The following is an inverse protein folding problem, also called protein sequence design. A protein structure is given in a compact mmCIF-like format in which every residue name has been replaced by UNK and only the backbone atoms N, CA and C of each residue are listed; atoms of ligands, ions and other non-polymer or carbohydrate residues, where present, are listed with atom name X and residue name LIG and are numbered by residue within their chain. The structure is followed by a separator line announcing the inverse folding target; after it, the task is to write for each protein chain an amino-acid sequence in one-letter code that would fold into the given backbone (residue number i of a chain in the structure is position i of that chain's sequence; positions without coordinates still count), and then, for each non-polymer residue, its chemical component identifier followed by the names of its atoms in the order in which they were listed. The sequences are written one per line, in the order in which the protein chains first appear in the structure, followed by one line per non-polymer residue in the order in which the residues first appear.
data_IF_809467927755
#
_entry.id   IF_809467927755
#
_cell.length_a   1.000
_cell.length_b   1.000
_cell.length_c   1.000
_cell.angle_alpha   90.00
_cell.angle_beta   90.00
_cell.angle_gamma   90.00
#
_symmetry.space_group_name_H-M   'P 1'
#
loop_
_entity.id
_entity.type
_entity.pdbx_description
1 polymer ?
#
# COMPACT_ATOMS: atom_id res chain seq x y z
N UNK A 1 11.02 15.20 -4.53
CA UNK A 1 9.54 14.64 -4.54
C UNK A 1 9.85 14.84 -2.75
N UNK A 2 9.07 15.42 -2.08
CA UNK A 2 9.12 15.49 -0.42
C UNK A 2 8.03 14.51 0.23
N UNK A 3 8.34 13.80 0.49
CA UNK A 3 7.49 12.69 2.00
C UNK A 3 7.25 13.93 3.37
N UNK A 4 6.33 14.05 3.69
CA UNK A 4 5.97 14.33 4.72
C UNK A 4 4.93 13.49 5.60
N UNK A 5 4.81 13.33 6.73
CA UNK A 5 4.10 13.08 7.94
C UNK A 5 2.40 12.75 7.40
N UNK A 6 2.23 13.68 7.07
CA UNK A 6 0.87 13.41 5.98
C UNK A 6 0.29 11.92 5.49
N UNK A 7 1.58 12.04 4.49
CA UNK A 7 1.94 11.18 3.36
C UNK A 7 1.69 9.51 4.28
N UNK A 8 2.46 9.44 5.55
CA UNK A 8 2.55 8.60 6.13
C UNK A 8 1.26 7.85 6.85
N UNK A 9 0.92 9.18 7.30
CA UNK A 9 -0.69 8.55 8.09
C UNK A 9 -1.58 8.54 7.15
N UNK A 10 -1.83 9.27 5.67
CA UNK A 10 -2.94 8.72 4.94
C UNK A 10 -2.65 7.01 4.13
N UNK A 11 -1.26 6.56 4.51
CA UNK A 11 -0.67 5.34 3.81
C UNK A 11 -0.87 4.41 5.19
N UNK A 12 -0.88 4.49 6.38
CA UNK A 12 -1.36 3.85 7.68
C UNK A 12 -2.46 3.89 7.75
N UNK A 13 -3.52 5.22 7.17
CA UNK A 13 -4.92 4.87 7.25
C UNK A 13 -5.44 4.03 6.25
N UNK A 14 -5.19 3.96 5.11
CA UNK A 14 -5.68 3.23 3.74
C UNK A 14 -5.19 2.22 3.88
N UNK A 15 -4.01 1.76 4.53
CA UNK A 15 -3.71 0.05 4.82
C UNK A 15 -4.42 -0.21 5.90
N UNK A 16 -5.03 0.14 6.84
CA UNK A 16 -6.12 0.05 7.78
C UNK A 16 -7.22 -0.50 7.12
N UNK A 17 -7.86 0.42 6.17
CA UNK A 17 -9.20 0.21 5.83
C UNK A 17 -9.24 -0.70 4.95
N UNK A 18 -7.79 -1.27 4.04
CA UNK A 18 -8.08 -2.11 3.27
C UNK A 18 -7.72 -3.62 3.74
N UNK A 19 -7.28 -3.19 5.35
CA UNK A 19 -6.98 -4.26 5.83
C UNK A 19 -5.58 -5.34 6.26
N UNK A 20 -4.18 -4.13 5.88
CA UNK A 20 -3.44 -4.75 6.03
C UNK A 20 -2.84 -4.76 7.55
N UNK A 21 -1.66 -5.77 7.79
CA UNK A 21 -1.36 -6.30 8.93
C UNK A 21 -0.46 -5.39 9.35
N UNK A 22 -0.81 -3.83 9.63
CA UNK A 22 0.37 -2.64 9.91
C UNK A 22 0.25 -2.26 11.03
N UNK A 23 -0.61 -3.04 12.06
CA UNK A 23 -0.66 -2.00 13.56
C UNK A 23 0.83 -1.95 14.57
N UNK A 24 1.39 -2.70 14.21
CA UNK A 24 2.95 -2.07 15.09
C UNK A 24 4.16 -1.19 14.36
N UNK A 25 3.85 -1.34 12.93
CA UNK A 25 4.70 -0.21 12.48
C UNK A 25 3.66 1.08 12.22
N UNK A 26 2.26 0.98 13.08
CA UNK A 26 2.44 2.36 13.24
C UNK A 26 2.73 3.13 14.22
N UNK A 27 2.38 2.22 15.41
CA UNK A 27 2.88 2.17 16.88
C UNK A 27 4.50 2.15 16.58
N UNK A 28 5.43 1.82 16.04
CA UNK A 28 6.48 1.60 16.11
C UNK A 28 7.24 3.25 15.08
N UNK A 29 6.48 3.72 14.38
CA UNK A 29 6.33 5.13 13.60
C UNK A 29 6.00 6.06 14.61
N UNK A 30 4.83 6.01 15.27
CA UNK A 30 4.51 7.27 16.24
C UNK A 30 5.95 7.16 17.48
N UNK A 31 6.33 6.18 18.12
CA UNK A 31 7.56 5.81 19.06
C UNK A 31 8.61 7.13 18.40
N UNK A 32 8.78 6.66 17.09
CA UNK A 32 10.11 7.30 16.83
C UNK A 32 9.63 8.58 16.51
N UNK A 33 8.46 9.11 15.74
CA UNK A 33 8.10 10.88 15.91
C UNK A 33 8.47 11.33 17.45
N UNK A 34 7.80 10.45 18.44
CA UNK A 34 8.26 10.94 20.02
C UNK A 34 9.48 11.12 20.06
N UNK A 35 10.65 10.13 19.96
CA UNK A 35 12.01 10.36 20.29
C UNK A 35 12.54 11.12 19.71
N UNK A 36 12.29 11.92 18.32
CA UNK A 36 12.58 12.74 17.94
C UNK A 36 12.26 14.18 17.95
N UNK A 37 11.19 14.28 19.11
CA UNK A 37 10.39 15.65 19.27
C UNK A 37 10.66 16.01 20.69
N UNK A 38 10.94 16.94 21.36
CA UNK A 38 11.43 17.86 22.39
C UNK A 38 9.94 17.78 23.12
N UNK A 39 9.07 17.82 22.10
CA UNK A 39 7.65 18.34 22.46
C UNK A 39 6.89 17.36 21.67
N UNK A 40 6.56 16.13 21.37
CA UNK A 40 5.68 15.23 21.05
C UNK A 40 4.01 15.83 21.03
N UNK A 41 3.55 15.70 19.70
CA UNK A 41 2.46 15.85 19.77
C UNK A 41 1.37 14.54 20.34
N UNK A 42 0.02 15.20 20.76
CA UNK A 42 -1.22 14.53 21.28
C UNK A 42 -1.49 12.80 20.48
N UNK A 43 -1.63 13.40 19.34
CA UNK A 43 -2.02 12.26 18.10
C UNK A 43 -0.79 11.36 18.29
N UNK A 44 0.50 11.81 18.20
CA UNK A 44 1.47 11.05 18.24
C UNK A 44 1.75 10.31 19.47
N UNK A 45 1.75 10.30 21.04
CA UNK A 45 1.50 9.57 22.06
C UNK A 45 0.19 8.73 21.97
N UNK A 46 -0.99 9.19 21.67
CA UNK A 46 -2.16 8.42 21.44
C UNK A 46 -1.96 7.36 20.35
N UNK A 47 -1.75 7.36 19.06
CA UNK A 47 -0.99 6.15 18.01
C UNK A 47 0.47 5.60 19.09
N UNK A 48 0.97 5.65 19.61
CA UNK A 48 2.35 5.05 20.06
C UNK A 48 1.22 4.57 21.13
N UNK A 49 0.02 4.74 21.76
CA UNK A 49 -1.13 3.35 22.78
C UNK A 49 -2.04 3.00 22.53
N UNK A 50 -1.99 2.99 21.22
CA UNK A 50 -2.95 2.43 20.55
C UNK A 50 -3.37 0.86 20.10
N UNK A 51 -2.52 0.08 20.67
CA UNK A 51 -2.40 -1.17 20.92
C UNK A 51 -3.71 -1.92 21.00
N UNK A 52 -4.13 -1.49 21.87
CA UNK A 52 -5.89 -1.85 22.41
C UNK A 52 -7.26 -0.89 21.18
N UNK A 53 -6.67 -0.03 20.80
CA UNK A 53 -7.69 0.86 20.23
C UNK A 53 -8.60 0.35 18.89
N UNK A 54 -9.81 0.44 18.91
CA UNK A 54 -10.65 0.05 17.61
C UNK A 54 -9.99 0.59 16.26
N UNK A 55 -9.87 -0.03 14.64
CA UNK A 55 -9.14 0.03 13.88
C UNK A 55 -9.67 1.58 13.74
N UNK A 56 -10.80 1.97 13.58
CA UNK A 56 -11.94 2.91 13.48
C UNK A 56 -11.13 4.13 14.23
N UNK A 57 -11.02 4.25 15.63
CA UNK A 57 -10.49 5.13 16.40
C UNK A 57 -8.59 5.84 15.78
N UNK A 58 -7.92 4.64 15.68
CA UNK A 58 -6.61 4.52 15.08
C UNK A 58 -6.58 5.17 13.61
N UNK A 59 -7.38 4.84 12.95
CA UNK A 59 -7.89 5.53 11.48
C UNK A 59 -8.62 7.18 11.57
N UNK A 60 -9.41 7.55 12.62
CA UNK A 60 -9.32 8.87 13.25
C UNK A 60 -8.43 9.25 13.71
N UNK A 61 -7.77 8.75 14.73
CA UNK A 61 -5.69 9.51 15.13
C UNK A 61 -5.02 9.83 13.89
N UNK A 62 -5.13 8.92 12.74
CA UNK A 62 -3.94 9.05 11.83
C UNK A 62 -4.64 10.59 10.75
N UNK A 63 -5.86 11.00 11.01
CA UNK A 63 -6.32 11.83 9.89
C UNK A 63 -6.33 13.27 10.76
N UNK A 64 -6.30 13.34 11.69
CA UNK A 64 -5.97 14.47 12.37
C UNK A 64 -4.26 14.71 12.37
N UNK A 65 -3.16 13.88 12.04
CA UNK A 65 -2.16 14.28 11.36
C UNK A 65 -2.13 15.91 10.68
N UNK A 66 -1.04 17.18 10.91
CA UNK A 66 -1.66 17.86 10.19
C UNK A 66 -1.08 18.22 8.77
N UNK A 67 -1.13 18.95 7.75
CA UNK A 67 -0.96 19.03 6.78
C UNK A 67 -2.22 18.04 5.50
N UNK A 68 -2.18 18.96 4.51
CA UNK A 68 -3.06 18.68 3.85
C UNK A 68 -2.93 17.32 2.92
N UNK A 69 -3.75 16.38 2.53
CA UNK A 69 -3.62 14.82 2.05
C UNK A 69 -3.41 15.60 0.38
N UNK A 70 -2.05 14.64 0.40
CA UNK A 70 -1.65 14.04 -1.22
C UNK A 70 -1.40 12.88 -1.06
N UNK A 71 -2.56 12.31 -1.57
CA UNK A 71 -2.96 10.89 -1.37
C UNK A 71 -2.36 10.07 -2.85
N UNK A 72 -1.51 10.45 -3.53
CA UNK A 72 -0.17 9.92 -4.85
C UNK A 72 0.79 9.70 -4.28
N UNK A 73 1.19 10.07 -3.32
CA UNK A 73 2.37 9.54 -2.70
C UNK A 73 1.92 8.49 -1.84
N UNK A 74 0.66 8.54 -1.03
CA UNK A 74 0.26 7.56 -0.23
C UNK A 74 0.33 5.66 -0.46
N UNK A 75 -0.59 6.60 -1.94
CA UNK A 75 -1.01 5.02 -2.38
C UNK A 75 0.38 4.82 -3.35
N UNK A 76 1.35 5.25 -3.50
CA UNK A 76 2.72 4.75 -3.92
C UNK A 76 3.51 3.74 -2.82
N UNK A 77 2.72 4.41 -2.11
CA UNK A 77 3.55 3.35 -0.55
C UNK A 77 2.75 2.11 -0.30
N UNK A 78 1.53 2.55 -0.67
CA UNK A 78 0.58 1.15 -0.42
C UNK A 78 1.01 0.39 -1.14
N UNK A 79 1.63 0.61 -2.80
CA UNK A 79 1.83 -0.62 -3.64
C UNK A 79 3.24 -0.97 -3.28
N UNK A 80 4.22 -0.27 -2.74
CA UNK A 80 5.26 -1.05 -2.26
C UNK A 80 5.31 -1.41 -0.74
N UNK A 81 4.25 -1.12 -0.35
CA UNK A 81 4.64 -2.16 1.32
C UNK A 81 3.86 -3.66 0.41
N UNK A 82 2.79 -3.56 -0.17
CA UNK A 82 1.80 -4.71 -0.70
C UNK A 82 3.12 -5.81 -1.64
N UNK A 83 3.95 -4.77 -2.04
CA UNK A 83 4.99 -5.55 -3.18
C UNK A 83 5.96 -6.35 -2.12
N UNK A 84 6.59 -6.06 -0.87
CA UNK A 84 7.36 -6.53 -0.09
C UNK A 84 6.58 -7.80 0.42
N UNK A 85 5.05 -7.66 1.22
CA UNK A 85 4.15 -8.53 1.51
C UNK A 85 3.94 -9.93 0.85
N UNK A 86 3.59 -9.38 -0.40
CA UNK A 86 3.17 -10.83 -1.57
C UNK A 86 3.93 -11.40 -2.23
N UNK A 87 5.71 -10.22 -2.47
CA UNK A 87 6.94 -10.83 -2.88
C UNK A 87 6.71 -10.52 -4.55
N UNK A 88 6.12 -9.65 -4.72
CA UNK A 88 5.64 -9.99 -6.15
C UNK A 88 7.06 -9.30 -7.07
N UNK A 89 7.95 -8.78 -6.10
CA UNK A 89 9.21 -8.03 -6.94
C UNK A 89 10.03 -9.14 -7.35
N UNK A 90 10.28 -9.97 -7.08
CA UNK A 90 11.73 -11.04 -7.58
C UNK A 90 11.10 -11.57 -9.26
N UNK A 91 11.90 -10.87 -9.71
CA UNK A 91 11.89 -11.00 -11.52
C UNK A 91 12.21 -12.02 -12.14
N UNK A 92 12.78 -13.69 -11.19
CA UNK A 92 12.94 -14.63 -11.86
C UNK A 92 11.63 -15.74 -12.04
N UNK A 93 10.46 -15.20 -10.67
CA UNK A 93 9.20 -16.13 -11.13
C UNK A 93 7.98 -16.00 -11.91
N UNK A 94 8.58 -15.02 -12.92
CA UNK A 94 7.88 -14.57 -14.11
C UNK A 94 7.65 -15.13 -15.48
N UNK A 95 6.20 -15.61 -16.13
CA UNK A 95 6.46 -16.35 -17.77
C UNK A 95 6.63 -15.85 -18.48
N UNK A 96 7.72 -16.34 -19.42
CA UNK A 96 8.35 -15.73 -20.84
C UNK A 96 7.15 -14.71 -21.28
N UNK A 97 7.53 -13.53 -21.40
CA UNK A 97 6.58 -12.83 -22.12
C UNK A 97 6.49 -13.37 -23.82
N UNK A 98 4.91 -13.54 -24.05
CA UNK A 98 4.57 -13.36 -25.49
C UNK A 98 3.67 -12.56 -25.50
N UNK A 99 4.20 -11.60 -26.56
CA UNK A 99 2.83 -10.50 -27.01
C UNK A 99 1.89 -11.03 -27.76
N UNK A 100 0.50 -10.52 -27.50
CA UNK A 100 -0.78 -10.93 -28.14
C UNK A 100 -1.17 -10.06 -27.95
N UNK A 101 -0.69 -8.27 -28.73
CA UNK A 101 -1.30 -7.36 -28.71
C UNK A 101 -0.95 -6.37 -27.09
N UNK A 102 -1.85 -6.02 -26.56
CA UNK A 102 -1.49 -4.68 -25.86
C UNK A 102 -2.09 -5.97 -24.36
N UNK A 103 -1.87 -6.71 -24.34
CA UNK A 103 -2.14 -7.74 -23.81
C UNK A 103 -1.49 -8.42 -22.42
N UNK A 104 -1.28 -8.67 -21.43
CA UNK A 104 -0.04 -9.63 -20.85
C UNK A 104 -0.63 -10.84 -20.20
N UNK A 105 -0.06 -12.12 -20.52
CA UNK A 105 -0.13 -13.45 -19.64
C UNK A 105 0.22 -13.09 -18.25
N UNK A 106 -0.37 -13.64 -17.06
CA UNK A 106 -0.25 -14.38 -15.87
C UNK A 106 -0.61 -15.30 -15.47
N UNK A 107 0.60 -15.89 -14.78
CA UNK A 107 0.23 -17.55 -14.12
C UNK A 107 -0.40 -17.21 -12.70
N UNK A 108 -1.52 -17.70 -12.30
CA UNK A 108 -2.27 -17.27 -11.02
C UNK A 108 -1.80 -18.32 -10.13
N UNK A 109 -0.93 -19.75 -10.61
CA UNK A 109 -0.87 -20.60 -9.67
C UNK A 109 0.43 -19.94 -8.79
N UNK A 110 0.53 -18.87 -8.64
CA UNK A 110 2.16 -18.00 -8.60
C UNK A 110 1.49 -17.31 -7.43
N UNK A 111 0.48 -16.19 -8.05
CA UNK A 111 0.14 -14.67 -7.24
C UNK A 111 -1.55 -15.07 -6.90
N UNK A 112 -1.98 -15.32 -6.03
CA UNK A 112 -3.28 -15.15 -5.17
C UNK A 112 -2.72 -13.39 -5.68
N UNK A 113 -3.65 -12.54 -6.16
CA UNK A 113 -3.87 -10.98 -6.35
C UNK A 113 -4.75 -11.23 -5.31
N UNK A 114 -4.44 -10.56 -4.18
CA UNK A 114 -5.26 -10.36 -2.97
C UNK A 114 -6.17 -9.38 -3.19
N UNK A 115 -7.74 -9.66 -2.68
CA UNK A 115 -9.06 -8.65 -2.19
C UNK A 115 -8.22 -7.53 -1.97
N UNK A 116 -6.97 -7.04 -1.18
CA UNK A 116 -6.11 -6.17 -0.73
C UNK A 116 -5.57 -4.84 -1.90
N UNK A 117 -4.75 -5.93 -2.50
CA UNK A 117 -4.54 -5.06 -3.37
C UNK A 117 -5.33 -4.23 -4.79
N UNK A 118 -6.49 -5.18 -4.98
CA UNK A 118 -7.83 -5.02 -5.72
C UNK A 118 -8.38 -3.61 -5.17
N UNK A 119 -8.32 -3.60 -4.34
CA UNK A 119 -9.77 -2.38 -3.62
C UNK A 119 -8.77 -1.27 -3.34
N UNK A 120 -6.98 -1.63 -3.20
CA UNK A 120 -5.69 -0.27 -3.45
C UNK A 120 -6.18 0.12 -4.92
N UNK A 121 -6.47 -0.83 -6.00
CA UNK A 121 -5.91 -0.37 -7.38
C UNK A 121 -7.55 0.36 -7.53
N UNK A 122 -8.66 -0.21 -7.16
CA UNK A 122 -9.93 0.62 -7.77
C UNK A 122 -9.90 1.89 -7.10
N UNK A 123 -9.72 2.36 -5.34
CA UNK A 123 -9.22 3.34 -5.27
C UNK A 123 -8.62 4.72 -5.97
N UNK A 124 -7.36 3.88 -6.07
CA UNK A 124 -6.37 4.80 -7.15
C UNK A 124 -6.91 5.42 -8.80
N UNK A 125 -7.22 4.59 -9.27
CA UNK A 125 -7.94 4.61 -10.66
C UNK A 125 -9.37 4.48 -11.20
N UNK A 126 -10.25 5.03 -10.40
CA UNK A 126 -11.57 5.48 -10.63
C UNK A 126 -12.00 4.62 -11.75
N UNK A 127 -11.32 4.02 -12.68
CA UNK A 127 -12.31 2.77 -14.07
C UNK A 127 -12.13 1.65 -13.32
N UNK A 128 -12.82 1.23 -12.99
CA UNK A 128 -12.87 -0.67 -12.96
C UNK A 128 -12.52 -1.31 -14.71
N UNK A 129 -11.82 -1.16 -15.39
CA UNK A 129 -11.97 -2.08 -16.41
C UNK A 129 -11.86 -3.61 -16.01
N UNK A 130 -12.89 -4.30 -15.85
CA UNK A 130 -12.79 -6.07 -15.96
C UNK A 130 -11.09 -6.78 -15.87
N UNK A 131 -11.38 -6.95 -14.87
CA UNK A 131 -10.60 -8.31 -14.70
C UNK A 131 -11.46 -9.35 -14.95
N UNK A 132 -11.35 -9.68 -16.72
CA UNK A 132 -11.67 -11.64 -16.72
C UNK A 132 -11.44 -12.03 -16.03
N UNK A 133 -11.58 -12.73 -15.21
CA UNK A 133 -11.82 -14.01 -14.41
C UNK A 133 -12.18 -15.23 -15.46
N UNK A 134 -11.29 -15.72 -16.17
CA UNK A 134 -11.45 -17.26 -16.40
C UNK A 134 -11.94 -18.01 -16.04
N UNK A 135 -12.44 -19.14 -15.64
CA UNK A 135 -13.10 -20.12 -14.61
C UNK A 135 -11.57 -20.93 -15.30
N UNK A 136 -10.57 -21.04 -15.95
CA UNK A 136 -8.99 -21.57 -16.56
C UNK A 136 -7.62 -20.73 -15.86
N UNK A 137 -7.45 -21.03 -14.92
CA UNK A 137 -5.74 -20.16 -14.06
C UNK A 137 -5.00 -19.65 -14.73
N UNK A 138 -5.74 -18.75 -15.70
CA UNK A 138 -5.18 -17.47 -16.73
C UNK A 138 -6.33 -16.10 -16.52
N UNK A 139 -5.47 -15.09 -15.50
CA UNK A 139 -6.19 -13.69 -16.35
C UNK A 139 -5.45 -12.53 -16.64
N UNK A 140 -6.09 -11.75 -17.75
CA UNK A 140 -5.00 -11.00 -18.40
C UNK A 140 -5.03 -9.77 -17.73
N UNK A 141 -3.87 -9.32 -17.65
CA UNK A 141 -3.46 -8.55 -16.55
C UNK A 141 -3.49 -6.65 -17.43
N UNK A 142 -3.40 -5.69 -17.31
CA UNK A 142 -3.31 -4.38 -17.85
C UNK A 142 -1.84 -4.15 -17.79
N UNK A 143 -1.40 -3.62 -18.66
CA UNK A 143 -0.21 -2.77 -19.06
C UNK A 143 0.16 -2.09 -17.37
N UNK A 144 -0.68 -1.45 -16.57
CA UNK A 144 -0.82 -0.86 -15.40
C UNK A 144 0.00 -1.53 -14.65
N UNK A 145 0.02 -2.56 -14.76
CA UNK A 145 1.13 -4.17 -13.56
C UNK A 145 2.15 -3.72 -13.72
N UNK A 146 2.63 -3.73 -14.69
CA UNK A 146 4.47 -3.12 -14.62
C UNK A 146 4.99 -1.79 -14.87
N UNK A 147 3.62 -0.75 -14.45
CA UNK A 147 4.15 -0.05 -13.82
C UNK A 147 3.83 0.08 -12.74
N UNK A 148 3.08 -0.63 -11.73
CA UNK A 148 2.63 -0.52 -10.66
C UNK A 148 4.08 -1.45 -9.49
N UNK A 149 4.43 -2.13 -10.26
CA UNK A 149 5.82 -3.31 -10.29
C UNK A 149 6.87 -1.95 -10.19
N UNK A 150 7.36 -1.22 -10.98
CA UNK A 150 8.23 -0.14 -11.12
C UNK A 150 8.31 0.77 -9.84
N UNK A 151 6.74 1.33 -9.55
CA UNK A 151 6.33 1.67 -8.54
C UNK A 151 6.86 1.34 -7.42
N UNK A 152 6.29 0.29 -7.25
CA UNK A 152 6.56 -0.36 -5.50
C UNK A 152 8.70 -0.93 -5.63
N UNK A 153 8.68 -1.11 -6.54
CA UNK A 153 10.53 -0.78 -6.12
C UNK A 153 10.81 0.26 -6.11
N UNK A 154 10.58 1.40 -6.55
CA UNK A 154 10.83 2.64 -6.49
C UNK A 154 10.66 3.69 -5.08
N UNK A 155 9.44 3.13 -5.15
CA UNK A 155 8.95 3.13 -3.25
C UNK A 155 9.07 2.50 -1.80
N UNK A 156 9.50 1.66 -2.18
CA UNK A 156 10.27 0.61 -0.91
C UNK A 156 11.36 1.41 0.18
N UNK A 157 12.02 1.97 -0.69
CA UNK A 157 12.82 2.54 0.05
C UNK A 157 12.29 4.01 0.76
N UNK A 158 11.08 4.44 0.54
CA UNK A 158 10.44 5.31 1.38
C UNK A 158 9.45 5.11 2.54
N UNK A 159 9.11 3.55 2.61
CA UNK A 159 8.33 3.15 3.92
C UNK A 159 8.67 3.36 5.12
N UNK A 160 8.04 3.64 5.90
CA UNK A 160 7.97 4.31 7.08
C UNK A 160 8.42 3.06 8.32
N UNK A 161 10.06 2.95 8.96
CA UNK A 161 10.48 2.10 9.39
C UNK A 161 9.61 2.12 10.62
#
# INVERSE_FOLDING_TARGET
MTITLKHYADYFAIALEIGLPIKEEIITWADNLILNNSKPSMWAIDLATSHNKSIQDTIGLLREVPEESDLNISFKLIIAKISILYNFVKEEDYPILSSLGNWYRVNHAKIKLDLHFMSAFEVMYNEPRYIWQYFFDESEIPEYYQELIVIGKDYIQYLPI
#
